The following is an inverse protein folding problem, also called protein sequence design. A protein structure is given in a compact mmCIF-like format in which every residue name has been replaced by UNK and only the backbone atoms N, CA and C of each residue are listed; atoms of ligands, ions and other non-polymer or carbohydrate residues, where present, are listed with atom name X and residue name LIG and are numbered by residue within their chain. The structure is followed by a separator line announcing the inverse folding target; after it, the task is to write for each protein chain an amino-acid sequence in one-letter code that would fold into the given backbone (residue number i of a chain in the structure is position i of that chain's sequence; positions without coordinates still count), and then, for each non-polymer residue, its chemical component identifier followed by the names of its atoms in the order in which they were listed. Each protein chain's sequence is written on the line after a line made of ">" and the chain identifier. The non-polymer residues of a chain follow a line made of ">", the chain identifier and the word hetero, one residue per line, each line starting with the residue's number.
data_IF_352195768621
#
_entry.id   IF_352195768621
#
_cell.length_a   1.000
_cell.length_b   1.000
_cell.length_c   1.000
_cell.angle_alpha   90.00
_cell.angle_beta   90.00
_cell.angle_gamma   90.00
#
_symmetry.space_group_name_H-M   'P 1'
#
loop_
_entity.id
_entity.type
_entity.pdbx_description
1 polymer ?
#
# COMPACT_ATOMS: atom_id res chain seq x y z
N UNK A 1 30.41 36.75 -8.36
CA UNK A 1 30.44 35.47 -9.42
C UNK A 1 29.54 36.09 -11.02
N UNK A 2 30.25 35.44 -11.82
CA UNK A 2 29.24 35.98 -13.20
C UNK A 2 28.24 35.41 -13.28
N UNK A 3 27.21 35.99 -13.99
CA UNK A 3 26.12 35.25 -14.21
C UNK A 3 25.81 34.66 -14.64
N UNK A 4 26.65 33.62 -15.46
CA UNK A 4 26.77 32.45 -15.98
C UNK A 4 26.78 31.17 -14.71
N UNK A 5 27.61 31.32 -13.89
CA UNK A 5 27.74 30.79 -12.83
C UNK A 5 26.73 30.73 -11.88
N UNK A 6 25.58 31.52 -11.97
CA UNK A 6 24.44 31.52 -11.23
C UNK A 6 23.48 30.80 -12.22
N UNK A 7 23.49 30.98 -13.29
CA UNK A 7 22.55 30.16 -14.03
C UNK A 7 22.77 28.71 -14.46
N UNK A 8 23.92 28.41 -14.30
CA UNK A 8 24.73 27.06 -14.22
C UNK A 8 24.28 26.23 -13.01
N UNK A 9 24.96 26.70 -11.79
CA UNK A 9 24.12 26.50 -10.35
C UNK A 9 22.36 26.20 -10.20
N UNK A 10 21.78 27.51 -10.86
CA UNK A 10 20.66 27.09 -10.62
C UNK A 10 19.91 25.97 -11.56
N UNK A 11 20.35 25.87 -12.72
CA UNK A 11 20.06 24.44 -13.74
C UNK A 11 20.36 23.11 -12.73
N UNK A 12 21.96 23.37 -12.13
CA UNK A 12 22.21 21.83 -11.47
C UNK A 12 20.90 21.38 -10.55
N UNK A 13 20.72 22.87 -9.61
CA UNK A 13 19.83 22.54 -8.43
C UNK A 13 18.33 22.02 -9.04
N UNK A 14 18.21 22.45 -10.32
CA UNK A 14 16.65 22.17 -11.01
C UNK A 14 16.73 20.77 -11.59
N UNK A 15 17.77 20.24 -11.69
CA UNK A 15 18.12 18.98 -12.22
C UNK A 15 18.56 17.58 -11.02
N UNK A 16 18.49 18.45 -9.86
CA UNK A 16 18.60 17.51 -8.62
C UNK A 16 17.55 17.53 -8.44
N UNK A 17 16.77 18.44 -7.70
CA UNK A 17 14.92 18.07 -7.34
C UNK A 17 14.51 17.90 -8.55
N UNK A 18 14.73 17.97 -9.69
CA UNK A 18 13.86 16.72 -10.75
C UNK A 18 14.03 15.08 -10.43
N UNK A 19 15.15 14.77 -10.19
CA UNK A 19 15.43 13.22 -9.93
C UNK A 19 15.24 13.22 -8.74
N UNK A 20 15.23 14.04 -7.58
CA UNK A 20 15.09 13.59 -6.22
C UNK A 20 13.97 13.10 -6.29
N UNK A 21 12.46 14.20 -7.09
CA UNK A 21 11.38 14.02 -7.44
C UNK A 21 10.54 12.46 -8.10
N UNK A 22 11.20 12.34 -9.12
CA UNK A 22 11.10 11.16 -9.71
C UNK A 22 11.69 9.59 -9.37
N UNK A 23 12.73 9.86 -8.26
CA UNK A 23 12.99 8.26 -7.60
C UNK A 23 12.81 8.23 -6.15
N UNK A 24 12.61 9.33 -5.54
CA UNK A 24 12.15 9.20 -4.27
C UNK A 24 10.54 9.50 -4.19
N UNK A 25 9.71 9.92 -4.78
CA UNK A 25 8.16 11.01 -4.13
C UNK A 25 6.98 9.97 -5.12
N UNK A 26 7.82 9.34 -6.63
CA UNK A 26 7.17 8.89 -7.72
C UNK A 26 6.65 7.49 -7.00
N UNK A 27 5.55 7.39 -7.24
CA UNK A 27 5.24 5.79 -6.82
C UNK A 27 5.25 4.99 -8.39
N UNK A 28 6.33 3.65 -7.69
CA UNK A 28 6.89 2.62 -9.34
C UNK A 28 6.01 1.92 -8.88
N UNK A 29 5.75 1.27 -7.91
CA UNK A 29 4.76 -0.12 -6.95
C UNK A 29 3.99 0.31 -5.77
N UNK A 30 3.18 -0.96 -6.01
CA UNK A 30 2.37 -0.93 -4.63
C UNK A 30 2.96 -2.42 -3.88
N UNK A 31 2.82 -2.39 -2.50
CA UNK A 31 3.10 -3.66 -1.68
C UNK A 31 1.58 -3.67 -0.84
N UNK A 32 0.84 -4.97 -0.81
CA UNK A 32 -0.01 -5.06 0.01
C UNK A 32 0.68 -5.62 1.53
N UNK A 33 -0.24 -5.58 3.02
CA UNK A 33 0.86 -5.90 4.03
C UNK A 33 -0.43 -5.87 5.04
N UNK A 34 -1.00 -7.18 5.29
CA UNK A 34 -1.79 -7.65 6.47
C UNK A 34 -0.99 -7.21 7.81
N UNK A 35 -1.46 -6.99 8.66
CA UNK A 35 -0.55 -6.92 10.30
C UNK A 35 -1.69 -7.10 11.16
N UNK A 36 -1.56 -7.88 11.96
CA UNK A 36 -1.47 -9.48 12.22
C UNK A 36 -1.76 -9.93 10.70
N UNK A 37 -1.33 -10.99 10.12
CA UNK A 37 -1.22 -11.99 9.58
C UNK A 37 -1.78 -13.16 9.81
N UNK A 38 -1.98 -14.23 10.98
CA UNK A 38 -2.48 -14.99 11.53
C UNK A 38 -3.13 -14.52 12.46
N UNK A 39 -4.29 -14.92 12.87
CA UNK A 39 -5.82 -14.45 13.70
C UNK A 39 -6.22 -15.67 14.64
N UNK A 40 -6.47 -15.48 15.69
CA UNK A 40 -7.54 -16.30 16.16
C UNK A 40 -9.15 -16.35 16.42
N UNK A 41 -9.72 -17.16 16.03
CA UNK A 41 -10.94 -17.49 15.83
C UNK A 41 -11.97 -17.38 16.78
N UNK A 42 -11.55 -16.25 17.22
CA UNK A 42 -12.35 -15.32 18.86
C UNK A 42 -12.99 -14.20 18.43
N UNK A 43 -13.53 -14.17 17.36
CA UNK A 43 -14.83 -13.22 17.09
C UNK A 43 -14.44 -11.78 17.81
N UNK A 44 -12.97 -11.46 18.12
CA UNK A 44 -13.02 -10.51 18.28
C UNK A 44 -11.15 -9.69 17.59
N UNK A 45 -10.39 -10.68 17.16
CA UNK A 45 -8.99 -10.11 16.67
C UNK A 45 -9.37 -9.85 15.49
N UNK A 46 -8.48 -8.72 14.81
CA UNK A 46 -8.71 -7.98 13.87
C UNK A 46 -6.76 -7.89 13.17
N UNK A 47 -7.56 -7.84 11.85
CA UNK A 47 -6.55 -7.40 10.88
C UNK A 47 -6.25 -6.18 10.06
N UNK A 48 -5.10 -5.66 10.11
CA UNK A 48 -5.01 -3.89 8.96
C UNK A 48 -4.73 -4.60 8.00
N UNK A 49 -5.15 -4.14 6.74
CA UNK A 49 -4.49 -4.39 5.39
C UNK A 49 -4.29 -3.07 5.21
N UNK A 50 -2.72 -2.71 4.85
CA UNK A 50 -2.48 -1.41 4.48
C UNK A 50 -1.75 -1.38 2.87
N UNK A 51 -2.02 -0.74 2.25
CA UNK A 51 -1.33 -0.76 0.54
C UNK A 51 -0.30 0.23 1.02
N UNK A 52 0.83 -0.23 0.74
CA UNK A 52 2.40 1.03 0.81
C UNK A 52 2.32 0.91 -0.86
N UNK A 53 2.64 2.59 -1.02
CA UNK A 53 3.53 3.06 -2.24
C UNK A 53 4.96 2.60 -1.86
N UNK A 54 5.15 2.14 -3.06
CA UNK A 54 6.88 2.24 -3.12
C UNK A 54 7.60 2.87 -4.51
N UNK A 55 8.41 3.61 -3.90
CA UNK A 55 9.50 4.02 -4.92
C UNK A 55 10.29 3.37 -5.69
N UNK A 56 10.54 4.33 -7.13
CA UNK A 56 12.04 3.23 -7.86
C UNK A 56 13.37 2.91 -7.06
N UNK A 57 13.34 3.06 -6.08
CA UNK A 57 14.36 3.05 -4.95
C UNK A 57 14.03 1.65 -3.81
N UNK A 58 12.48 1.16 -4.38
CA UNK A 58 12.05 0.13 -3.11
C UNK A 58 11.91 0.43 -2.03
N UNK A 59 11.99 1.88 -1.70
CA UNK A 59 11.19 2.13 -0.34
C UNK A 59 9.54 2.56 -0.53
N UNK A 60 9.10 2.85 0.97
CA UNK A 60 7.76 3.39 0.53
C UNK A 60 7.72 4.85 0.30
N UNK A 61 7.15 5.45 -0.74
CA UNK A 61 7.24 7.04 -1.30
C UNK A 61 6.39 7.85 -0.28
N UNK A 62 7.23 8.60 0.02
CA UNK A 62 6.54 9.61 1.17
C UNK A 62 5.69 10.66 0.53
N UNK A 63 4.59 10.79 1.78
CA UNK A 63 3.47 11.63 2.17
C UNK A 63 2.63 11.37 0.49
N UNK A 64 2.71 9.65 -0.29
CA UNK A 64 2.07 9.64 -1.15
C UNK A 64 0.82 8.57 -0.36
N UNK A 65 -0.67 8.75 -1.24
CA UNK A 65 -1.33 7.09 -0.91
C UNK A 65 -1.87 6.95 -2.05
N UNK A 66 -2.54 5.83 -2.00
CA UNK A 66 -2.52 4.98 -3.22
C UNK A 66 -4.11 4.52 -3.11
N UNK A 67 -5.37 5.05 -4.17
CA UNK A 67 -6.50 5.10 -4.59
C UNK A 67 -6.68 2.78 -5.03
N UNK A 68 -7.12 2.19 -4.27
CA UNK A 68 -7.22 0.86 -3.82
C UNK A 68 -8.79 0.49 -4.18
N UNK A 69 -9.25 -0.94 -4.98
CA UNK A 69 -10.09 -1.89 -4.74
C UNK A 69 -9.57 -3.09 -3.75
N UNK A 70 -10.27 -2.96 -3.04
CA UNK A 70 -10.27 -4.28 -1.89
C UNK A 70 -11.48 -5.24 -2.31
N UNK A 71 -11.31 -6.19 -2.81
CA UNK A 71 -12.15 -7.37 -3.24
C UNK A 71 -11.87 -9.03 -2.27
N UNK A 72 -12.71 -9.53 -1.99
CA UNK A 72 -12.51 -10.55 -0.52
C UNK A 72 -12.91 -11.67 -2.08
N UNK A 73 -11.72 -12.61 -1.88
CA UNK A 73 -11.72 -13.54 -3.22
C UNK A 73 -12.41 -14.90 -2.52
N UNK A 74 -11.92 -15.05 -1.23
CA UNK A 74 -11.66 -16.34 -0.16
C UNK A 74 -12.54 -15.93 1.02
N UNK A 75 -13.17 -17.00 1.65
CA UNK A 75 -13.23 -16.45 3.24
C UNK A 75 -13.81 -15.42 3.52
N UNK A 76 -14.61 -14.78 3.11
CA UNK A 76 -16.06 -13.76 3.20
C UNK A 76 -16.88 -14.28 4.20
N UNK A 77 -17.40 -15.32 4.40
CA UNK A 77 -18.30 -15.85 5.57
C UNK A 77 -17.47 -15.59 6.56
N UNK A 78 -16.02 -15.79 6.79
CA UNK A 78 -14.75 -15.73 8.05
C UNK A 78 -14.46 -15.11 8.29
N UNK A 79 -14.59 -13.06 7.81
CA UNK A 79 -14.42 -11.98 8.56
C UNK A 79 -15.78 -11.04 7.85
N UNK A 80 -15.59 -9.67 8.54
CA UNK A 80 -16.36 -8.87 8.56
C UNK A 80 -15.42 -7.43 8.38
N UNK A 81 -16.28 -6.81 7.60
CA UNK A 81 -15.10 -5.30 7.17
C UNK A 81 -15.60 -4.25 8.11
N UNK A 82 -14.98 -3.85 9.17
CA UNK A 82 -15.30 -2.99 9.89
C UNK A 82 -14.93 -1.93 9.51
N UNK A 83 -13.38 -1.24 8.51
CA UNK A 83 -13.54 -0.41 8.64
C UNK A 83 -12.88 -0.30 6.86
N UNK A 84 -13.16 0.58 6.04
CA UNK A 84 -12.43 0.54 4.62
C UNK A 84 -12.55 1.85 4.16
N UNK A 85 -10.99 2.64 3.99
CA UNK A 85 -10.95 3.35 3.19
C UNK A 85 -9.92 2.88 2.04
N UNK A 86 -10.85 3.12 0.44
CA UNK A 86 -10.20 2.24 -0.80
C UNK A 86 -9.02 3.99 -1.04
N UNK A 87 -9.50 5.23 -1.18
CA UNK A 87 -8.46 6.36 -1.29
C UNK A 87 -6.69 6.29 -0.30
N UNK A 88 -7.28 6.00 0.61
CA UNK A 88 -5.80 5.27 1.02
C UNK A 88 -5.28 4.27 1.81
N UNK A 89 -6.10 3.47 0.79
CA UNK A 89 -5.63 1.70 0.96
C UNK A 89 -5.83 1.24 2.06
N UNK A 90 -6.47 1.02 2.98
CA UNK A 90 -6.80 0.87 4.71
C UNK A 90 -7.69 0.11 4.55
N UNK A 91 -8.13 -1.03 4.58
CA UNK A 91 -8.70 -1.81 5.29
C UNK A 91 -8.91 -2.59 6.98
N UNK A 92 -9.68 -2.74 7.61
CA UNK A 92 -10.08 -3.20 8.92
C UNK A 92 -10.62 -4.19 8.27
N UNK A 93 -10.17 -5.72 8.96
CA UNK A 93 -11.12 -6.63 8.85
C UNK A 93 -11.29 -7.23 10.29
N UNK A 94 -12.64 -7.75 11.04
CA UNK A 94 -12.80 -8.52 11.83
C UNK A 94 -13.07 -10.05 11.81
N UNK A 95 -12.43 -10.48 12.61
CA UNK A 95 -12.53 -12.22 12.29
C UNK A 95 -13.82 -12.74 13.05
N UNK A 96 -14.32 -13.56 12.62
CA UNK A 96 -15.32 -14.33 13.10
C UNK A 96 -15.34 -15.73 13.56
N UNK A 97 -16.18 -16.33 14.21
CA UNK A 97 -15.94 -17.79 15.15
C UNK A 97 -15.50 -18.72 14.30
N UNK A 98 -14.75 -18.81 13.34
CA UNK A 98 -14.37 -19.96 12.07
C UNK A 98 -12.86 -19.71 11.72
N UNK A 99 -12.14 -20.61 11.39
CA UNK A 99 -10.88 -21.06 11.28
C UNK A 99 -10.78 -21.12 9.72
N UNK A 100 -10.21 -21.00 9.01
CA UNK A 100 -10.14 -20.86 7.86
C UNK A 100 -8.46 -19.29 7.22
N UNK A 101 -8.78 -19.92 5.94
CA UNK A 101 -7.54 -18.94 5.10
C UNK A 101 -8.70 -17.76 4.39
N UNK A 102 -8.26 -16.53 4.56
CA UNK A 102 -9.38 -15.25 3.51
C UNK A 102 -8.06 -15.10 2.58
N UNK A 103 -8.20 -14.93 1.54
CA UNK A 103 -7.86 -14.49 0.64
C UNK A 103 -8.14 -12.82 0.26
N UNK A 104 -7.73 -12.06 -0.08
CA UNK A 104 -8.14 -10.54 -0.59
C UNK A 104 -7.11 -10.45 -1.89
N UNK A 105 -7.99 -10.04 -2.85
CA UNK A 105 -7.65 -9.07 -4.27
C UNK A 105 -7.20 -7.74 -4.10
N UNK A 106 -6.44 -7.05 -3.93
CA UNK A 106 -6.33 -5.81 -4.25
C UNK A 106 -5.63 -5.46 -5.55
N UNK A 107 -6.51 -4.55 -5.93
CA UNK A 107 -6.00 -4.15 -7.31
C UNK A 107 -6.05 -2.56 -7.21
N UNK A 108 -4.83 -1.89 -8.21
CA UNK A 108 -4.23 -0.12 -8.31
C UNK A 108 -3.98 -0.04 -9.28
N UNK A 109 -3.88 1.61 -9.77
CA UNK A 109 -4.02 1.60 -11.28
C UNK A 109 -2.16 1.63 -11.45
N UNK A 110 -1.50 1.41 -10.25
CA UNK A 110 -0.13 1.34 -9.92
C UNK A 110 0.58 -0.02 -9.55
N UNK A 111 -0.46 -1.23 -9.64
CA UNK A 111 0.02 -2.31 -10.09
C UNK A 111 -0.36 -2.54 -11.35
N UNK A 112 0.82 -3.51 -11.63
CA UNK A 112 0.40 -4.34 -13.32
C UNK A 112 -0.37 -5.28 -13.08
N UNK A 113 -0.51 -6.47 -11.63
CA UNK A 113 -0.93 -7.04 -11.43
C UNK A 113 -1.52 -7.03 -10.14
N UNK A 114 -2.94 -7.91 -9.64
CA UNK A 114 -3.60 -7.61 -8.45
C UNK A 114 -2.93 -8.17 -7.56
N UNK A 115 -2.25 -7.47 -6.35
CA UNK A 115 -1.87 -7.93 -5.47
C UNK A 115 -2.86 -9.24 -4.61
N UNK A 116 -2.02 -10.02 -4.18
CA UNK A 116 -3.25 -11.18 -3.35
C UNK A 116 -2.64 -11.61 -1.70
N UNK A 117 -3.20 -10.79 -0.58
CA UNK A 117 -3.17 -11.28 0.34
C UNK A 117 -3.67 -12.55 1.15
N UNK A 118 -2.80 -13.31 1.75
CA UNK A 118 -3.68 -14.11 2.53
C UNK A 118 -3.23 -13.70 4.10
N UNK A 119 -4.65 -14.64 4.49
CA UNK A 119 -4.84 -14.29 6.06
C UNK A 119 -4.88 -15.76 6.25
N UNK A 120 -4.11 -16.05 7.81
CA UNK A 120 -4.52 -17.41 8.34
C UNK A 120 -5.54 -17.00 9.50
N UNK A 121 -6.34 -17.54 9.85
CA UNK A 121 -7.43 -18.00 11.18
C UNK A 121 -7.24 -19.09 11.81
N UNK A 122 -6.62 -19.12 12.92
CA UNK A 122 -6.93 -20.60 13.51
C UNK A 122 -7.65 -20.37 15.08
#
# INVERSE_FOLDING_TARGET
>A
MKIEYLIIFSLLIFIIVYVIHLYVYSIYEVTAVAKPGTLHSDNNSKTIIRVIPINSLGKKAPFRSVPVCFNLIEGKNLVSIEYKNNKKGITVLKVKDKPGIVKIEITSKYSLFPNIVEIIIN
#
